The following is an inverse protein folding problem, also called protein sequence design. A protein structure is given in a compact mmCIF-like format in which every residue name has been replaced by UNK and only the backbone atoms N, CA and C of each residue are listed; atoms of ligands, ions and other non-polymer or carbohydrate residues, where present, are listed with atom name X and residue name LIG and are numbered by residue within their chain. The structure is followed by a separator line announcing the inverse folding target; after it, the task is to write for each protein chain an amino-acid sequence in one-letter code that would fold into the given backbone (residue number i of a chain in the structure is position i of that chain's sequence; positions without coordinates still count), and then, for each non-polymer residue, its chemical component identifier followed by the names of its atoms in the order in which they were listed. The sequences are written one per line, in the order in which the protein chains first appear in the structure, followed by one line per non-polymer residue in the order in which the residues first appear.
data_IF_199842068981
#
_entry.id   IF_199842068981
#
_cell.length_a   1.000
_cell.length_b   1.000
_cell.length_c   1.000
_cell.angle_alpha   90.00
_cell.angle_beta   90.00
_cell.angle_gamma   90.00
#
_symmetry.space_group_name_H-M   'P 1'
#
loop_
_entity.id
_entity.type
_entity.pdbx_description
1 polymer ?
#
# COMPACT_ATOMS: atom_id res chain seq x y z
N UNK A 1 -34.73 -21.43 28.23
CA UNK A 1 -33.78 -20.48 27.22
C UNK A 1 -32.90 -20.35 27.04
N UNK A 2 -32.29 -19.48 28.12
CA UNK A 2 -31.54 -18.33 27.56
C UNK A 2 -30.33 -19.44 27.80
N UNK A 3 -29.77 -20.47 28.26
CA UNK A 3 -28.46 -21.16 28.06
C UNK A 3 -28.19 -21.48 27.02
N UNK A 4 -29.42 -21.96 25.74
CA UNK A 4 -29.01 -22.46 24.92
C UNK A 4 -28.54 -21.46 23.82
N UNK A 5 -29.40 -20.14 23.96
CA UNK A 5 -28.44 -19.14 22.80
C UNK A 5 -27.45 -18.33 23.16
N UNK A 6 -27.06 -18.82 24.70
CA UNK A 6 -25.71 -17.87 25.01
C UNK A 6 -24.60 -18.99 23.95
N UNK A 7 -24.79 -21.04 24.38
CA UNK A 7 -23.79 -21.66 23.74
C UNK A 7 -24.34 -21.38 22.09
N UNK A 8 -25.21 -21.15 21.44
CA UNK A 8 -25.05 -20.80 19.97
C UNK A 8 -24.68 -19.57 19.44
N UNK A 9 -24.94 -18.48 20.20
CA UNK A 9 -24.04 -17.10 19.97
C UNK A 9 -22.56 -17.46 20.40
N UNK A 10 -22.26 -17.49 21.04
CA UNK A 10 -20.52 -18.36 21.63
C UNK A 10 -19.97 -19.47 20.20
N UNK A 11 -20.87 -20.06 19.96
CA UNK A 11 -20.38 -21.41 18.90
C UNK A 11 -20.68 -20.36 17.33
N UNK A 12 -21.16 -19.44 16.97
CA UNK A 12 -21.46 -18.60 15.77
C UNK A 12 -20.36 -17.39 16.12
N UNK A 13 -20.04 -17.49 16.64
CA UNK A 13 -18.62 -16.44 17.16
C UNK A 13 -16.81 -16.92 16.86
N UNK A 14 -17.29 -18.24 17.00
CA UNK A 14 -16.07 -19.03 16.72
C UNK A 14 -16.43 -19.75 15.80
N UNK A 15 -17.36 -19.47 14.74
CA UNK A 15 -17.03 -19.78 13.13
C UNK A 15 -16.91 -19.17 12.51
N UNK A 16 -17.10 -17.79 13.17
CA UNK A 16 -16.40 -16.76 12.32
C UNK A 16 -15.09 -16.35 11.90
N UNK A 17 -14.34 -17.00 12.88
CA UNK A 17 -13.33 -17.27 12.69
C UNK A 17 -12.42 -17.68 11.46
N UNK A 18 -13.31 -18.82 10.95
CA UNK A 18 -12.50 -20.09 10.47
C UNK A 18 -12.51 -19.69 9.07
N UNK A 19 -12.89 -18.67 8.68
CA UNK A 19 -13.54 -17.83 6.81
C UNK A 19 -11.99 -16.79 6.18
N UNK A 20 -11.31 -16.85 7.11
CA UNK A 20 -9.88 -16.23 6.69
C UNK A 20 -8.82 -17.13 6.06
N UNK A 21 -9.07 -17.60 4.88
CA UNK A 21 -8.08 -18.22 4.02
C UNK A 21 -7.38 -17.33 2.95
N UNK A 22 -5.98 -17.08 4.31
CA UNK A 22 -4.90 -16.63 3.59
C UNK A 22 -4.69 -17.47 2.79
N UNK A 23 -4.35 -17.29 1.10
CA UNK A 23 -3.32 -17.29 0.21
C UNK A 23 -2.23 -17.62 0.31
N UNK A 24 -2.07 -18.84 0.89
CA UNK A 24 -0.69 -19.26 1.43
C UNK A 24 0.33 -19.49 0.33
N UNK A 25 1.14 -18.20 -0.47
CA UNK A 25 1.98 -18.06 -1.31
C UNK A 25 3.22 -19.15 -0.76
N UNK A 26 3.63 -20.33 -1.20
CA UNK A 26 4.63 -20.87 -0.40
C UNK A 26 6.14 -20.19 -0.97
N UNK A 27 6.75 -19.87 0.77
CA UNK A 27 8.21 -19.54 0.77
C UNK A 27 8.60 -20.43 1.13
N UNK A 28 9.94 -20.71 1.03
CA UNK A 28 10.47 -21.56 1.94
C UNK A 28 11.22 -20.87 3.02
N UNK A 29 11.39 -19.66 3.07
CA UNK A 29 11.87 -18.66 4.58
C UNK A 29 10.58 -17.61 4.80
N UNK A 30 10.47 -17.21 5.94
CA UNK A 30 9.31 -16.52 6.38
C UNK A 30 10.13 -15.30 6.74
N UNK A 31 11.29 -14.99 5.78
CA UNK A 31 11.62 -13.40 5.44
C UNK A 31 11.01 -13.05 4.22
N UNK A 32 11.07 -14.12 3.22
CA UNK A 32 10.52 -13.56 1.89
C UNK A 32 9.13 -13.55 2.00
N UNK A 33 8.49 -13.93 2.68
CA UNK A 33 6.75 -13.82 2.89
C UNK A 33 6.68 -12.54 3.52
N UNK A 34 7.47 -12.34 4.22
CA UNK A 34 7.32 -10.82 4.99
C UNK A 34 7.44 -10.01 4.09
N UNK A 35 8.49 -10.11 3.50
CA UNK A 35 9.03 -9.37 2.41
C UNK A 35 7.11 -9.07 1.40
N UNK A 36 7.25 -10.11 0.91
CA UNK A 36 6.14 -10.22 0.09
C UNK A 36 4.79 -9.24 0.40
N UNK A 37 4.37 -9.65 1.62
CA UNK A 37 3.33 -8.96 2.14
C UNK A 37 3.77 -7.87 2.27
N UNK A 38 4.57 -6.91 2.56
CA UNK A 38 4.82 -5.79 2.47
C UNK A 38 4.99 -4.95 1.22
N UNK A 39 5.08 -5.49 0.38
CA UNK A 39 5.53 -5.09 -1.16
C UNK A 39 3.59 -5.33 -1.55
N UNK A 40 2.92 -6.22 -1.48
CA UNK A 40 2.00 -6.51 -1.84
C UNK A 40 0.87 -5.16 -1.54
N UNK A 41 1.35 -4.73 -0.07
CA UNK A 41 0.35 -3.39 0.91
C UNK A 41 0.68 -2.12 0.23
N UNK A 42 2.18 -2.31 -0.11
CA UNK A 42 2.78 -0.91 -0.96
C UNK A 42 2.35 -0.54 -2.41
N UNK A 43 1.82 -1.99 -3.41
CA UNK A 43 1.71 -1.40 -4.34
C UNK A 43 0.42 -1.52 -4.52
N UNK A 44 -0.29 -0.64 -5.87
CA UNK A 44 -1.68 -0.55 -5.48
C UNK A 44 -2.10 -1.54 -6.99
N UNK A 45 -3.54 -1.71 -7.26
CA UNK A 45 -4.02 -2.38 -7.98
C UNK A 45 -3.92 -1.81 -9.06
N UNK A 46 -3.40 -1.85 -10.10
CA UNK A 46 -3.64 -0.85 -11.36
C UNK A 46 -5.33 -1.03 -12.04
N UNK A 47 -6.40 -1.95 -11.65
CA UNK A 47 -7.36 -2.23 -12.36
C UNK A 47 -8.62 -2.30 -11.10
N UNK A 48 -8.07 -1.53 -9.83
CA UNK A 48 -9.25 -1.50 -9.04
C UNK A 48 -9.07 0.21 -8.20
N UNK A 49 -10.34 0.24 -8.36
CA UNK A 49 -10.87 1.74 -8.09
C UNK A 49 -10.14 2.52 -7.07
N UNK A 50 -9.80 1.55 -5.83
CA UNK A 50 -9.02 2.04 -4.58
C UNK A 50 -8.54 0.69 -4.13
N UNK A 51 -7.55 0.44 -3.47
CA UNK A 51 -7.05 -0.70 -2.77
C UNK A 51 -5.44 -1.36 -3.11
N UNK A 52 -4.86 -1.97 -2.16
CA UNK A 52 -3.36 -2.29 -2.06
C UNK A 52 -3.81 -3.91 -3.33
N UNK A 53 -2.50 -4.03 -3.40
CA UNK A 53 -2.44 -5.55 -4.30
C UNK A 53 -2.59 -6.13 -3.39
N UNK A 54 -2.46 -6.37 -2.10
CA UNK A 54 -2.84 -7.39 -1.23
C UNK A 54 -4.53 -8.15 -1.07
N UNK A 55 -5.07 -6.71 -1.30
CA UNK A 55 -6.78 -7.12 -0.91
C UNK A 55 -7.88 -7.25 -2.46
N UNK A 56 -6.40 -6.94 -3.18
CA UNK A 56 -7.25 -7.32 -4.48
C UNK A 56 -7.26 -8.96 -4.87
N UNK A 57 -8.54 -9.54 -5.78
CA UNK A 57 -8.34 -10.92 -5.73
C UNK A 57 -8.92 -10.96 -7.41
N UNK A 58 -8.69 -9.38 -8.23
CA UNK A 58 -8.76 -9.35 -9.41
C UNK A 58 -7.83 -10.45 -10.50
N UNK A 59 -8.00 -11.41 -11.67
CA UNK A 59 -7.31 -12.24 -12.15
C UNK A 59 -5.69 -11.45 -12.59
N UNK A 60 -5.76 -9.78 -12.90
CA UNK A 60 -4.60 -9.26 -13.18
C UNK A 60 -3.52 -9.30 -12.22
N UNK A 61 -4.79 -9.11 -10.92
CA UNK A 61 -3.74 -8.90 -9.07
C UNK A 61 -3.19 -9.94 -9.03
N UNK A 62 -3.79 -11.31 -9.45
CA UNK A 62 -3.03 -12.48 -9.10
C UNK A 62 -2.04 -12.78 -9.68
N UNK A 63 -2.07 -12.66 -11.14
CA UNK A 63 -0.64 -12.78 -12.15
C UNK A 63 0.44 -11.71 -11.14
N UNK A 64 0.33 -10.59 -11.37
CA UNK A 64 1.20 -9.84 -10.57
C UNK A 64 1.55 -10.37 -9.86
N UNK A 65 0.58 -10.82 -8.18
CA UNK A 65 1.21 -11.34 -7.49
C UNK A 65 2.35 -12.28 -7.48
N UNK A 66 1.67 -13.24 -8.41
CA UNK A 66 2.62 -14.70 -9.12
C UNK A 66 4.22 -14.12 -9.83
N UNK A 67 4.21 -12.64 -10.38
CA UNK A 67 5.46 -12.53 -10.77
C UNK A 67 6.33 -11.58 -9.98
N UNK A 68 5.81 -11.25 -8.89
CA UNK A 68 6.30 -10.69 -7.83
C UNK A 68 6.82 -11.61 -6.95
N UNK A 69 6.40 -12.78 -6.53
CA UNK A 69 6.69 -14.16 -6.12
C UNK A 69 7.98 -14.50 -6.65
N UNK A 70 7.99 -15.01 -7.89
CA UNK A 70 8.91 -14.99 -9.21
C UNK A 70 10.03 -14.21 -8.76
N UNK A 71 10.29 -12.89 -8.81
CA UNK A 71 11.28 -12.01 -8.36
C UNK A 71 11.63 -12.15 -7.51
N UNK A 72 10.97 -12.78 -6.18
CA UNK A 72 11.60 -12.47 -5.00
C UNK A 72 12.36 -14.02 -4.94
N UNK A 73 11.91 -14.91 -5.31
CA UNK A 73 12.92 -16.01 -5.80
C UNK A 73 14.31 -15.65 -6.45
N UNK A 74 14.55 -14.94 -7.80
CA UNK A 74 15.00 -14.69 -8.02
C UNK A 74 16.40 -13.61 -7.47
N UNK A 75 15.66 -13.53 -6.17
CA UNK A 75 16.58 -12.50 -5.46
C UNK A 75 16.46 -10.84 -6.08
N UNK A 76 16.08 -10.75 -6.32
CA UNK A 76 15.59 -9.10 -6.63
C UNK A 76 15.34 -8.25 -5.53
N UNK A 77 16.02 -7.29 -5.61
CA UNK A 77 15.51 -6.29 -4.18
C UNK A 77 14.38 -5.99 -4.19
N UNK A 78 13.73 -5.18 -3.34
CA UNK A 78 12.61 -4.37 -3.75
C UNK A 78 12.68 -2.94 -4.47
N UNK A 79 13.12 -2.56 -4.57
CA UNK A 79 13.38 -1.25 -5.74
C UNK A 79 12.90 -1.86 -6.87
N UNK A 80 13.76 -2.75 -7.44
CA UNK A 80 13.87 -3.31 -8.78
C UNK A 80 12.86 -3.99 -9.00
N UNK A 81 11.90 -4.78 -8.16
CA UNK A 81 10.35 -5.19 -7.93
C UNK A 81 9.46 -3.92 -8.08
N UNK A 82 9.95 -2.82 -7.38
CA UNK A 82 8.70 -1.56 -7.24
C UNK A 82 9.22 -0.66 -9.15
N UNK A 83 10.18 -0.93 -9.00
CA UNK A 83 10.70 -0.57 -10.66
C UNK A 83 10.15 -0.58 -11.72
N UNK A 84 10.37 -2.21 -11.77
CA UNK A 84 9.31 -3.02 -12.90
C UNK A 84 8.04 -2.71 -12.66
N UNK A 85 7.30 -2.81 -11.81
CA UNK A 85 5.95 -2.30 -11.38
C UNK A 85 5.64 -1.30 -11.93
N UNK A 86 6.03 0.08 -11.95
CA UNK A 86 6.23 1.05 -12.38
C UNK A 86 6.30 1.73 -13.49
N UNK A 87 7.13 0.92 -14.35
CA UNK A 87 7.44 1.26 -15.21
C UNK A 87 6.53 0.33 -16.52
N UNK A 88 5.76 -1.01 -15.77
CA UNK A 88 4.67 -1.38 -16.39
C UNK A 88 3.56 -0.61 -16.83
N UNK A 89 3.00 -0.34 -15.35
CA UNK A 89 1.29 0.07 -14.89
C UNK A 89 1.26 1.46 -14.63
N UNK A 90 2.61 2.18 -14.65
CA UNK A 90 2.59 3.50 -14.22
C UNK A 90 3.44 4.10 -13.15
N UNK A 91 3.81 5.35 -12.83
CA UNK A 91 4.16 5.88 -11.10
C UNK A 91 3.11 5.45 -10.03
N UNK A 92 1.99 5.66 -10.37
CA UNK A 92 0.45 5.87 -9.67
C UNK A 92 -0.01 4.50 -9.61
N UNK A 93 1.14 3.63 -9.76
CA UNK A 93 0.93 1.96 -9.32
C UNK A 93 1.59 1.57 -7.90
N UNK A 94 2.36 2.58 -7.12
CA UNK A 94 3.13 2.82 -5.95
C UNK A 94 2.10 3.48 -5.24
N UNK A 95 2.21 3.54 -3.56
CA UNK A 95 1.94 4.44 -3.12
C UNK A 95 2.75 5.12 -2.08
N UNK A 96 3.77 5.03 -2.33
CA UNK A 96 4.93 5.96 -2.32
C UNK A 96 5.34 7.31 -3.17
N UNK A 97 4.78 8.49 -2.52
CA UNK A 97 4.82 9.43 -3.38
C UNK A 97 6.37 9.80 -4.21
N UNK A 98 6.33 9.16 -5.08
CA UNK A 98 8.01 9.43 -5.84
C UNK A 98 7.63 11.41 -5.46
N UNK A 99 8.86 11.85 -5.25
CA UNK A 99 9.41 12.96 -4.96
C UNK A 99 10.52 13.54 -6.38
N UNK A 100 9.31 13.74 -7.48
CA UNK A 100 10.32 14.31 -8.91
C UNK A 100 10.19 15.41 -8.35
N UNK A 101 11.20 16.44 -9.18
CA UNK A 101 11.40 17.78 -9.24
C UNK A 101 10.20 18.85 -9.43
N UNK A 102 9.23 18.22 -9.91
CA UNK A 102 7.63 18.70 -9.85
C UNK A 102 7.45 19.13 -8.84
N UNK A 103 7.30 18.15 -8.03
CA UNK A 103 6.53 17.70 -6.66
C UNK A 103 7.01 18.82 -5.54
N UNK A 104 8.55 19.24 -6.10
CA UNK A 104 8.94 20.19 -4.82
C UNK A 104 8.73 21.14 -4.67
N UNK A 105 8.34 21.59 -6.10
CA UNK A 105 7.65 23.21 -6.08
C UNK A 105 6.37 22.74 -5.04
N UNK A 106 5.55 21.99 -5.29
CA UNK A 106 4.24 21.96 -4.71
C UNK A 106 4.21 21.94 -3.24
N UNK A 107 5.47 21.53 -2.45
CA UNK A 107 5.67 20.92 -0.98
C UNK A 107 6.24 22.50 -0.58
N UNK A 108 7.07 23.73 -1.16
CA UNK A 108 7.73 24.68 -1.04
C UNK A 108 6.84 25.79 -0.74
N UNK A 109 5.88 25.61 -1.81
CA UNK A 109 5.01 27.12 -2.71
C UNK A 109 4.08 27.15 -0.90
N UNK A 110 3.96 27.02 -0.27
CA UNK A 110 3.40 26.96 1.15
C UNK A 110 3.87 27.94 2.11
N UNK A 111 5.19 27.18 2.21
CA UNK A 111 6.02 27.76 2.70
C UNK A 111 6.57 29.23 2.82
N UNK A 112 6.46 29.70 1.35
CA UNK A 112 7.04 30.64 0.45
C UNK A 112 6.05 31.32 0.79
N UNK A 113 4.81 31.66 0.04
CA UNK A 113 3.65 32.07 0.70
C UNK A 113 3.88 32.43 2.28
N UNK A 114 3.64 31.84 2.65
CA UNK A 114 3.31 32.24 4.45
C UNK A 114 4.65 33.21 5.20
N UNK A 115 6.07 33.19 4.07
CA UNK A 115 7.03 33.96 4.16
C UNK A 115 6.95 35.23 3.60
N UNK A 116 6.07 34.97 2.79
CA UNK A 116 6.07 36.47 1.72
C UNK A 116 4.86 37.08 2.69
N UNK A 117 3.87 36.46 3.11
CA UNK A 117 2.63 36.95 3.89
C UNK A 117 3.35 37.96 5.13
N UNK A 118 3.93 37.11 5.76
CA UNK A 118 4.57 37.42 7.42
C UNK A 118 5.46 38.57 6.70
N UNK A 119 6.24 38.78 6.09
CA UNK A 119 7.24 40.19 5.67
C UNK A 119 6.60 41.00 4.97
N UNK A 120 5.68 40.86 4.78
CA UNK A 120 4.37 42.07 3.88
C UNK A 120 3.83 42.45 5.50
N UNK A 121 3.25 41.78 6.17
CA UNK A 121 2.86 42.15 7.73
C UNK A 121 4.03 42.91 8.19
N UNK A 122 4.98 42.38 8.59
CA UNK A 122 5.90 43.30 9.59
C UNK A 122 6.13 44.69 8.91
N UNK A 123 6.80 44.85 7.41
CA UNK A 123 6.53 45.62 6.79
C UNK A 123 5.51 46.62 6.75
N UNK A 124 4.33 46.44 6.47
CA UNK A 124 2.88 46.99 6.74
C UNK A 124 2.88 47.31 8.28
N UNK A 125 3.36 47.30 9.17
CA UNK A 125 3.49 47.12 10.72
C UNK A 125 4.29 48.40 11.27
N UNK A 126 5.21 48.76 10.31
CA UNK A 126 6.12 49.44 10.56
C UNK A 126 6.11 51.22 10.08
N UNK A 127 5.23 50.91 9.30
CA UNK A 127 4.96 52.37 8.93
C UNK A 127 3.42 52.88 9.76
#
# INVERSE_FOLDING_TARGET
MNRIYKNLLVAMLFFSNILFGEEIYAFEDPVYEKRFSTLLNEIRCPKCTSGSLASSNAPISQDLKLKIVEMINNNKSDEEIKEYISERFGADSLYEPVFTEDTYFLWFAPFVLLLITLLVFFFRKTE
#
